data_IF_475364798454
#
_entry.id   IF_475364798454
#
_cell.length_a   1.000
_cell.length_b   1.000
_cell.length_c   1.000
_cell.angle_alpha   90.00
_cell.angle_beta   90.00
_cell.angle_gamma   90.00
#
_symmetry.space_group_name_H-M   'P 1'
#
loop_
_entity.id
_entity.type
_entity.pdbx_description
1 polymer ?
#
# COMPACT_ATOMS: atom_id res chain seq x y z
N UNK A 1 28.15 15.30 -27.48
CA UNK A 1 27.01 14.78 -27.50
C UNK A 1 26.63 12.76 -27.28
N UNK A 2 26.79 12.59 -25.71
CA UNK A 2 27.11 11.34 -25.56
C UNK A 2 25.20 10.76 -25.81
N UNK A 3 25.46 9.88 -26.67
CA UNK A 3 23.80 9.00 -26.83
C UNK A 3 23.58 7.88 -25.61
N UNK A 4 22.64 8.40 -24.73
CA UNK A 4 22.52 7.78 -23.52
C UNK A 4 20.72 6.96 -24.26
N UNK A 5 21.39 5.86 -24.65
CA UNK A 5 20.30 4.76 -25.19
C UNK A 5 19.59 4.41 -23.56
N UNK A 6 18.43 4.94 -23.91
CA UNK A 6 17.29 4.11 -22.57
C UNK A 6 17.43 2.85 -22.92
N UNK A 7 18.13 1.88 -22.43
CA UNK A 7 17.66 0.69 -21.44
C UNK A 7 15.52 0.59 -21.79
N UNK A 8 15.60 0.34 -23.02
CA UNK A 8 14.02 0.11 -22.99
C UNK A 8 14.07 -1.58 -21.75
N UNK A 9 13.94 -1.60 -20.79
CA UNK A 9 13.76 -2.67 -20.26
C UNK A 9 12.07 -3.57 -20.01
N UNK A 10 12.35 -4.26 -21.36
CA UNK A 10 11.20 -5.04 -22.07
C UNK A 10 11.75 -6.44 -21.45
N UNK A 11 11.32 -6.64 -20.45
CA UNK A 11 10.76 -7.62 -19.67
C UNK A 11 11.53 -8.48 -19.96
N UNK A 12 12.86 -8.72 -19.12
CA UNK A 12 13.33 -10.00 -19.66
C UNK A 12 13.25 -11.55 -18.84
N UNK A 13 11.84 -11.55 -18.43
CA UNK A 13 10.85 -12.66 -18.02
C UNK A 13 10.17 -13.48 -18.81
N UNK A 14 10.12 -12.31 -20.22
CA UNK A 14 9.23 -12.80 -21.09
C UNK A 14 10.20 -13.63 -22.29
N UNK A 15 11.10 -14.23 -22.06
CA UNK A 15 12.20 -14.88 -23.08
C UNK A 15 11.74 -16.38 -21.85
N UNK A 16 11.18 -16.96 -21.00
CA UNK A 16 10.74 -18.03 -20.82
C UNK A 16 9.87 -18.52 -21.41
N UNK A 17 10.00 -20.17 -21.72
CA UNK A 17 8.78 -20.73 -22.73
C UNK A 17 7.66 -20.79 -22.51
N UNK A 18 7.55 -20.71 -20.77
CA UNK A 18 6.22 -20.90 -20.67
C UNK A 18 5.65 -19.42 -19.80
N UNK A 19 6.06 -18.65 -19.84
CA UNK A 19 5.63 -17.38 -20.18
C UNK A 19 5.44 -16.29 -21.46
N UNK A 20 6.04 -16.97 -22.84
CA UNK A 20 5.86 -16.64 -23.92
C UNK A 20 4.59 -17.65 -24.69
N UNK A 21 4.03 -19.06 -24.22
CA UNK A 21 3.11 -19.57 -24.22
C UNK A 21 1.36 -18.93 -23.43
N UNK A 22 1.69 -18.13 -22.56
CA UNK A 22 0.87 -17.67 -21.64
C UNK A 22 0.29 -16.24 -22.00
N UNK A 23 -1.31 -16.02 -22.33
CA UNK A 23 -2.47 -15.14 -22.75
C UNK A 23 -1.49 -13.96 -22.29
N UNK A 24 -1.96 -12.82 -22.82
CA UNK A 24 -1.36 -11.20 -22.39
C UNK A 24 -2.11 -10.88 -21.06
N UNK A 25 -3.44 -11.71 -20.57
CA UNK A 25 -4.34 -11.22 -19.29
C UNK A 25 -3.28 -11.94 -18.20
N UNK A 26 -2.40 -12.73 -18.44
CA UNK A 26 -2.14 -13.48 -17.19
C UNK A 26 -0.77 -12.85 -16.40
N UNK A 27 0.04 -12.43 -17.76
CA UNK A 27 1.07 -11.79 -17.58
C UNK A 27 1.00 -10.11 -16.79
N UNK A 28 -0.34 -9.85 -17.17
CA UNK A 28 -0.69 -8.10 -16.33
C UNK A 28 -0.55 -8.22 -15.21
N UNK A 29 0.42 -8.25 -14.70
CA UNK A 29 0.39 -7.73 -13.32
C UNK A 29 0.21 -6.42 -13.03
N UNK A 30 -0.88 -6.54 -12.21
CA UNK A 30 -1.90 -5.40 -11.29
C UNK A 30 -0.63 -4.28 -11.05
N UNK A 31 -0.87 -3.03 -12.15
CA UNK A 31 -0.29 -1.81 -11.33
C UNK A 31 -0.40 -1.70 -10.27
N UNK A 32 1.24 -1.10 -9.12
CA UNK A 32 1.29 -1.12 -7.80
C UNK A 32 0.44 0.11 -7.65
N UNK A 33 0.27 0.88 -8.80
CA UNK A 33 -0.93 2.36 -8.78
C UNK A 33 -2.01 1.85 -7.65
N UNK A 34 -3.03 0.81 -8.15
CA UNK A 34 -3.83 0.44 -7.45
C UNK A 34 -3.85 -0.30 -5.86
N UNK A 35 -2.80 -0.08 -5.51
CA UNK A 35 -2.66 -0.57 -4.17
C UNK A 35 -2.68 0.78 -2.87
N UNK A 36 -2.44 2.12 -4.09
CA UNK A 36 -2.55 3.13 -3.34
C UNK A 36 -4.27 3.96 -3.08
N UNK A 37 -5.15 3.00 -3.10
CA UNK A 37 -6.35 3.74 -2.92
C UNK A 37 -6.33 4.33 -1.25
N UNK A 38 -6.95 5.24 -1.88
CA UNK A 38 -7.07 6.93 -1.12
C UNK A 38 -7.38 6.39 0.43
N UNK A 39 -7.16 5.54 1.09
CA UNK A 39 -7.36 5.40 2.40
C UNK A 39 -7.76 6.53 2.90
N UNK A 40 -8.76 6.65 3.67
CA UNK A 40 -8.88 8.03 4.51
C UNK A 40 -8.00 7.45 5.92
N UNK A 41 -7.14 8.35 6.04
CA UNK A 41 -6.10 8.18 6.95
C UNK A 41 -6.02 8.17 8.60
N UNK A 42 -7.62 8.40 8.43
CA UNK A 42 -8.67 8.44 9.69
C UNK A 42 -9.71 7.82 9.92
N UNK A 43 -10.70 6.71 10.22
CA UNK A 43 -11.70 5.76 9.90
C UNK A 43 -12.25 6.37 11.38
N UNK A 44 -13.49 6.43 10.88
CA UNK A 44 -14.90 6.84 12.01
C UNK A 44 -14.11 5.66 13.32
N UNK A 45 -13.79 4.83 13.07
CA UNK A 45 -13.78 3.90 14.05
C UNK A 45 -12.43 3.87 14.77
N UNK A 46 -11.57 4.53 13.86
CA UNK A 46 -9.77 4.77 14.82
C UNK A 46 -10.07 5.91 15.31
N UNK A 47 -11.04 6.70 15.63
CA UNK A 47 -11.34 8.00 16.13
C UNK A 47 -12.30 7.14 17.31
N UNK A 48 -13.14 6.65 17.03
CA UNK A 48 -14.05 6.22 18.09
C UNK A 48 -13.12 5.46 19.56
N UNK A 49 -12.05 4.62 18.72
CA UNK A 49 -11.05 3.66 19.49
C UNK A 49 -9.84 4.66 20.39
N UNK A 50 -9.50 5.98 19.55
CA UNK A 50 -8.85 6.70 20.67
C UNK A 50 -9.34 7.79 21.51
N UNK A 51 -11.09 7.92 21.05
CA UNK A 51 -11.62 8.53 22.40
C UNK A 51 -12.01 7.92 23.44
N UNK A 52 -12.50 6.52 23.18
CA UNK A 52 -12.40 5.07 24.51
C UNK A 52 -10.93 5.42 25.72
N UNK A 53 -10.13 4.90 25.03
CA UNK A 53 -8.67 5.20 25.07
C UNK A 53 -8.59 6.88 25.97
N UNK A 54 -8.27 7.89 25.65
CA UNK A 54 -8.41 8.60 26.15
C UNK A 54 -9.20 9.07 27.32
N UNK A 55 -10.25 8.94 27.05
CA UNK A 55 -10.73 8.87 28.56
C UNK A 55 -11.11 8.02 29.76
N UNK A 56 -10.42 6.74 29.35
CA UNK A 56 -10.10 5.74 30.68
C UNK A 56 -8.76 6.02 30.69
N UNK A 57 -7.64 6.33 29.67
CA UNK A 57 -6.68 6.96 30.95
C UNK A 57 -6.54 8.48 31.56
N UNK A 58 -7.64 8.96 31.57
CA UNK A 58 -7.90 10.57 31.53
C UNK A 58 -8.77 10.31 32.80
N UNK A 59 -9.67 9.54 33.17
CA UNK A 59 -10.53 8.94 34.28
C UNK A 59 -9.34 8.31 35.01
N UNK A 60 -8.93 7.47 34.79
CA UNK A 60 -7.87 6.81 35.03
C UNK A 60 -6.36 7.63 36.17
N UNK A 61 -5.90 9.05 35.64
CA UNK A 61 -5.55 9.61 36.47
C UNK A 61 -5.88 10.82 37.32
N UNK A 62 -7.56 11.12 36.78
CA UNK A 62 -7.94 11.43 37.61
C UNK A 62 -8.09 11.25 39.34
N UNK A 63 -8.63 9.65 38.84
CA UNK A 63 -8.78 8.43 40.08
C UNK A 63 -7.15 8.50 41.01
N UNK A 64 -6.49 8.67 40.24
CA UNK A 64 -4.90 8.67 41.19
C UNK A 64 -4.40 9.49 41.54
N UNK A 65 -4.74 10.73 41.16
CA UNK A 65 -4.32 11.91 41.90
C UNK A 65 -5.47 12.70 43.25
N UNK A 66 -6.58 12.23 42.76
CA UNK A 66 -7.62 12.77 43.96
C UNK A 66 -8.07 11.66 44.80
#
# INVERSE_FOLDING_TARGET
MTNRRALVLTDESRRHPFRASLPPHVCRMPSPTHLTATRPWLTREDARTFVHFYAAFFVATLLYIY
#
